data_IF_789626762193
#
_entry.id   IF_789626762193
#
_cell.length_a   1.000
_cell.length_b   1.000
_cell.length_c   1.000
_cell.angle_alpha   90.00
_cell.angle_beta   90.00
_cell.angle_gamma   90.00
#
_symmetry.space_group_name_H-M   'P 1'
#
loop_
_entity.id
_entity.type
_entity.pdbx_description
1 polymer ?
#
# COMPACT_ATOMS: atom_id res chain seq x y z
N UNK A 1 -31.11 16.05 -72.67
CA UNK A 1 -31.70 15.19 -72.03
C UNK A 1 -32.09 15.76 -70.48
N UNK A 2 -32.76 15.96 -69.58
CA UNK A 2 -32.61 16.58 -68.18
C UNK A 2 -32.26 15.68 -67.78
N UNK A 3 -31.53 15.72 -66.60
CA UNK A 3 -30.81 14.83 -65.55
C UNK A 3 -32.05 14.19 -64.80
N UNK A 4 -33.11 13.63 -64.89
CA UNK A 4 -33.85 13.21 -63.42
C UNK A 4 -33.20 13.06 -62.46
N UNK A 5 -31.97 12.67 -62.28
CA UNK A 5 -31.21 11.98 -61.33
C UNK A 5 -30.98 12.74 -60.22
N UNK A 6 -30.64 14.32 -60.59
CA UNK A 6 -30.50 15.26 -59.94
C UNK A 6 -32.20 15.61 -59.42
N UNK A 7 -33.25 15.74 -59.90
CA UNK A 7 -34.45 15.61 -59.35
C UNK A 7 -35.12 15.11 -58.23
N UNK A 8 -34.32 13.44 -58.39
CA UNK A 8 -35.41 12.98 -57.25
C UNK A 8 -34.36 12.60 -55.85
N UNK A 9 -32.54 12.87 -56.45
CA UNK A 9 -31.59 13.54 -55.00
C UNK A 9 -32.60 14.55 -54.23
N UNK A 10 -32.89 15.49 -54.86
CA UNK A 10 -33.95 16.74 -54.14
C UNK A 10 -34.97 16.58 -53.65
N UNK A 11 -36.17 15.57 -54.38
CA UNK A 11 -37.16 15.21 -53.54
C UNK A 11 -37.06 14.49 -52.32
N UNK A 12 -35.83 13.54 -52.30
CA UNK A 12 -35.58 12.43 -51.07
C UNK A 12 -34.93 13.68 -49.94
N UNK A 13 -33.72 14.40 -50.64
CA UNK A 13 -33.50 15.37 -49.33
C UNK A 13 -34.72 16.22 -48.95
N UNK A 14 -35.73 16.58 -49.77
CA UNK A 14 -37.03 17.73 -48.93
C UNK A 14 -38.15 16.39 -48.49
N UNK A 15 -37.85 15.33 -49.19
CA UNK A 15 -38.56 13.95 -47.92
C UNK A 15 -37.86 14.38 -46.77
N UNK A 16 -36.37 14.10 -46.40
CA UNK A 16 -35.80 14.38 -45.26
C UNK A 16 -36.15 15.34 -44.05
N UNK A 17 -36.44 16.07 -45.22
CA UNK A 17 -35.93 17.84 -44.27
C UNK A 17 -37.72 18.27 -43.46
N UNK A 18 -38.68 17.05 -44.17
CA UNK A 18 -40.23 16.97 -43.62
C UNK A 18 -40.20 15.88 -42.58
N UNK A 19 -39.13 15.41 -42.83
CA UNK A 19 -39.58 14.44 -41.41
C UNK A 19 -38.98 14.38 -40.39
N UNK A 20 -39.62 14.22 -39.58
CA UNK A 20 -39.03 14.41 -37.54
C UNK A 20 -38.21 13.35 -37.44
N UNK A 21 -36.90 12.94 -37.60
CA UNK A 21 -35.76 12.44 -37.33
C UNK A 21 -35.19 12.53 -35.87
N UNK A 22 -34.48 11.42 -35.23
CA UNK A 22 -34.13 12.00 -34.33
C UNK A 22 -32.33 12.53 -35.33
N UNK A 23 -32.20 13.82 -34.24
CA UNK A 23 -30.75 14.67 -34.93
C UNK A 23 -29.68 13.68 -34.46
N UNK A 24 -28.58 13.52 -34.96
CA UNK A 24 -27.24 13.19 -34.59
C UNK A 24 -26.47 14.21 -34.24
N UNK A 25 -26.16 14.11 -33.01
CA UNK A 25 -25.51 15.82 -32.06
C UNK A 25 -24.28 15.62 -32.90
N UNK A 26 -24.03 17.05 -33.86
CA UNK A 26 -22.34 17.06 -34.37
C UNK A 26 -21.36 17.42 -33.29
N UNK A 27 -21.85 17.97 -32.15
CA UNK A 27 -20.64 18.19 -30.98
C UNK A 27 -20.03 16.69 -30.15
N UNK A 28 -21.56 15.64 -30.52
CA UNK A 28 -20.71 14.14 -30.09
C UNK A 28 -19.57 13.88 -31.52
N UNK A 29 -20.07 13.33 -32.27
CA UNK A 29 -19.41 13.43 -33.49
C UNK A 29 -18.23 13.91 -33.60
N UNK A 30 -18.35 15.50 -33.66
CA UNK A 30 -16.75 16.23 -33.61
C UNK A 30 -16.12 15.56 -32.31
N UNK A 31 -17.04 15.20 -30.99
CA UNK A 31 -15.83 14.65 -29.82
C UNK A 31 -14.98 13.37 -29.89
N UNK A 32 -15.68 12.39 -30.97
CA UNK A 32 -15.72 11.35 -31.44
C UNK A 32 -14.42 11.29 -32.27
N UNK A 33 -14.28 12.23 -33.78
CA UNK A 33 -13.36 12.44 -34.45
C UNK A 33 -11.89 12.54 -33.48
N UNK A 34 -11.81 13.13 -32.33
CA UNK A 34 -11.12 13.91 -32.29
C UNK A 34 -10.14 12.62 -30.93
N UNK A 35 -10.71 11.99 -30.67
CA UNK A 35 -10.63 11.16 -29.99
C UNK A 35 -10.18 9.74 -31.03
N UNK A 36 -10.33 9.29 -32.14
CA UNK A 36 -9.75 8.91 -33.53
C UNK A 36 -8.62 9.46 -33.18
N UNK A 37 -8.35 10.46 -33.72
CA UNK A 37 -7.12 11.17 -33.97
C UNK A 37 -5.66 10.60 -33.11
N UNK A 38 -6.43 11.20 -32.18
CA UNK A 38 -5.52 10.84 -30.36
C UNK A 38 -5.06 9.96 -30.04
N UNK A 39 -6.17 8.63 -30.39
CA UNK A 39 -6.04 6.99 -30.35
C UNK A 39 -4.89 6.44 -31.05
N UNK A 40 -5.24 7.75 -32.64
CA UNK A 40 -4.42 7.15 -33.88
C UNK A 40 -2.87 7.32 -33.17
N UNK A 41 -2.37 8.76 -32.86
CA UNK A 41 -1.15 9.31 -32.61
C UNK A 41 -0.20 8.37 -31.37
N UNK A 42 -1.45 8.35 -30.20
CA UNK A 42 -0.94 7.38 -29.46
C UNK A 42 -0.55 5.93 -29.83
N UNK A 43 -0.97 5.51 -30.12
CA UNK A 43 -0.86 3.93 -30.67
C UNK A 43 0.29 3.49 -31.79
N UNK A 44 0.67 5.03 -32.36
CA UNK A 44 1.23 4.81 -34.00
C UNK A 44 2.24 5.32 -33.95
N UNK A 45 2.26 7.02 -33.32
CA UNK A 45 3.84 7.87 -33.03
C UNK A 45 4.78 7.40 -31.35
N UNK A 46 3.80 7.27 -30.48
CA UNK A 46 4.28 6.95 -28.76
C UNK A 46 4.75 5.43 -28.82
N UNK A 47 3.84 5.04 -29.86
CA UNK A 47 3.84 3.27 -28.86
C UNK A 47 3.11 2.98 -27.98
N UNK A 48 2.48 3.78 -27.44
CA UNK A 48 1.57 3.65 -25.90
C UNK A 48 0.01 3.01 -26.02
N UNK A 49 -0.63 2.65 -25.22
CA UNK A 49 -1.73 2.25 -24.92
C UNK A 49 -3.19 3.51 -25.06
N UNK A 50 -3.76 3.64 -25.65
CA UNK A 50 -5.24 4.74 -25.26
C UNK A 50 -6.27 3.51 -24.83
N UNK A 51 -6.63 4.37 -23.64
CA UNK A 51 -7.92 3.98 -23.07
C UNK A 51 -9.18 4.79 -23.06
N UNK A 52 -9.73 4.55 -23.49
CA UNK A 52 -11.40 5.38 -23.82
C UNK A 52 -11.68 5.37 -22.30
N UNK A 53 -12.10 6.23 -22.03
CA UNK A 53 -13.69 6.45 -20.82
C UNK A 53 -14.75 6.31 -21.84
N UNK A 54 -15.78 5.60 -20.85
CA UNK A 54 -16.92 5.69 -21.51
C UNK A 54 -17.87 6.84 -20.68
N UNK A 55 -18.63 7.38 -21.81
CA UNK A 55 -19.40 8.76 -21.55
C UNK A 55 -20.54 8.67 -20.07
N UNK A 56 -20.81 7.72 -19.88
CA UNK A 56 -21.88 7.49 -18.95
C UNK A 56 -21.25 7.99 -17.30
N UNK A 57 -20.28 7.98 -17.09
CA UNK A 57 -18.33 8.41 -16.21
C UNK A 57 -17.97 9.51 -16.27
N UNK A 58 -17.99 10.27 -17.93
CA UNK A 58 -17.49 11.48 -17.92
C UNK A 58 -17.60 12.48 -16.98
N UNK A 59 -16.45 12.99 -15.67
CA UNK A 59 -16.27 14.08 -15.21
C UNK A 59 -15.39 14.91 -15.90
N UNK A 60 -14.78 14.86 -16.73
CA UNK A 60 -13.86 15.47 -17.69
C UNK A 60 -12.58 15.34 -17.90
N UNK A 61 -12.36 13.52 -17.83
CA UNK A 61 -11.64 12.96 -18.39
C UNK A 61 -11.82 12.24 -19.27
N UNK A 62 -11.84 12.46 -21.24
CA UNK A 62 -12.00 11.39 -22.06
C UNK A 62 -11.26 10.30 -22.30
N UNK A 63 -10.13 10.41 -21.75
CA UNK A 63 -9.37 8.64 -21.72
C UNK A 63 -7.70 8.75 -20.99
N UNK A 64 -7.17 7.66 -21.17
CA UNK A 64 -5.88 7.06 -20.72
C UNK A 64 -5.17 7.31 -21.66
N UNK A 65 -3.63 7.44 -21.39
CA UNK A 65 -2.21 6.65 -21.69
C UNK A 65 -2.04 5.68 -20.83
N UNK A 66 -1.54 4.22 -21.65
CA UNK A 66 -0.84 3.37 -20.46
C UNK A 66 0.33 3.42 -21.09
N UNK A 67 1.49 3.67 -20.05
CA UNK A 67 3.41 3.65 -20.93
C UNK A 67 3.17 2.08 -21.00
N UNK A 68 3.99 1.65 -22.28
CA UNK A 68 4.93 1.21 -22.79
C UNK A 68 6.29 1.09 -22.96
N UNK A 69 7.45 0.81 -21.43
CA UNK A 69 8.47 0.75 -21.78
C UNK A 69 9.35 0.27 -23.06
N UNK A 70 10.25 0.94 -23.24
CA UNK A 70 11.26 0.82 -24.66
C UNK A 70 11.49 -1.12 -24.82
N UNK A 71 11.47 -1.71 -23.71
CA UNK A 71 11.59 -3.26 -24.04
C UNK A 71 9.72 -3.84 -24.60
N UNK A 72 9.21 -3.16 -23.80
CA UNK A 72 8.13 -3.63 -25.02
C UNK A 72 6.75 -3.90 -23.72
N UNK A 73 6.93 -3.82 -22.48
CA UNK A 73 6.64 -3.74 -21.39
C UNK A 73 5.45 -2.85 -21.09
N UNK A 74 4.53 -3.32 -20.44
CA UNK A 74 3.82 -2.42 -20.01
C UNK A 74 4.22 -1.78 -18.44
N UNK A 75 3.83 -0.73 -18.10
CA UNK A 75 4.79 -0.14 -16.84
C UNK A 75 3.40 0.25 -15.79
N UNK A 76 2.06 -0.22 -16.27
CA UNK A 76 1.48 0.33 -14.88
C UNK A 76 1.42 1.91 -14.86
N UNK A 77 2.08 3.00 -15.72
CA UNK A 77 1.94 4.09 -15.53
C UNK A 77 1.27 4.80 -16.30
N UNK A 78 0.47 5.82 -15.78
CA UNK A 78 -0.58 6.16 -16.98
C UNK A 78 -0.89 8.06 -17.05
N UNK A 79 -1.15 8.32 -18.01
CA UNK A 79 -1.46 9.75 -18.27
C UNK A 79 -3.01 10.15 -18.43
N UNK A 80 -3.46 10.94 -17.34
CA UNK A 80 -4.92 11.13 -17.92
C UNK A 80 -4.95 12.52 -19.12
N UNK A 81 -6.75 12.24 -19.93
CA UNK A 81 -6.11 13.03 -21.20
C UNK A 81 -7.67 14.07 -20.70
N UNK A 82 -7.73 15.16 -21.20
CA UNK A 82 -9.26 15.67 -21.54
C UNK A 82 -9.00 16.43 -22.93
N UNK A 83 -9.59 16.03 -23.83
CA UNK A 83 -9.45 15.76 -25.47
C UNK A 83 -10.60 17.48 -25.85
N UNK A 84 -9.98 18.17 -26.45
CA UNK A 84 -11.17 19.40 -27.23
C UNK A 84 -10.89 19.34 -28.38
N UNK A 85 -11.91 19.28 -29.25
CA UNK A 85 -11.79 19.20 -30.71
C UNK A 85 -12.58 19.89 -31.52
N UNK A 86 -11.70 20.97 -32.32
CA UNK A 86 -12.56 21.79 -33.21
C UNK A 86 -11.51 23.03 -33.26
N UNK A 87 -12.00 23.90 -34.04
CA UNK A 87 -11.18 25.37 -34.55
C UNK A 87 -11.67 26.18 -33.33
N UNK A 88 -12.86 26.34 -32.77
CA UNK A 88 -13.12 27.13 -31.74
C UNK A 88 -12.35 27.29 -30.55
N UNK A 89 -11.27 26.30 -30.51
CA UNK A 89 -10.34 26.12 -29.52
C UNK A 89 -8.72 26.68 -29.95
N UNK A 90 -8.69 27.02 -31.23
CA UNK A 90 -7.52 27.78 -31.64
C UNK A 90 -7.82 29.39 -31.95
N UNK A 91 -8.97 29.91 -31.55
CA UNK A 91 -9.29 30.75 -32.01
C UNK A 91 -9.02 32.22 -31.00
N UNK A 92 -8.61 32.06 -30.49
CA UNK A 92 -8.10 32.79 -29.27
C UNK A 92 -6.31 32.61 -29.27
N UNK A 93 -5.45 33.51 -30.11
CA UNK A 93 -4.00 32.78 -30.17
C UNK A 93 -3.30 33.84 -29.54
N UNK A 94 -2.25 33.52 -29.19
CA UNK A 94 -1.44 34.47 -28.52
C UNK A 94 -0.08 34.33 -28.80
N UNK A 95 0.86 35.21 -28.44
CA UNK A 95 2.44 34.61 -29.02
C UNK A 95 2.91 33.83 -28.60
N UNK A 96 2.57 32.28 -27.49
CA UNK A 96 3.18 31.68 -27.19
C UNK A 96 1.76 30.39 -27.55
N UNK A 97 0.98 30.32 -27.90
CA UNK A 97 -0.14 29.43 -27.87
C UNK A 97 -1.70 29.96 -28.09
N UNK A 98 -2.39 29.28 -27.42
CA UNK A 98 -4.05 29.37 -27.74
C UNK A 98 -4.35 29.26 -26.35
N UNK A 99 -5.47 29.98 -26.03
CA UNK A 99 -6.03 30.42 -24.45
C UNK A 99 -7.10 29.15 -25.05
N UNK A 100 -6.72 28.11 -23.64
CA UNK A 100 -7.83 27.28 -23.38
C UNK A 100 -8.52 27.61 -22.05
N UNK A 101 -9.72 27.61 -21.98
CA UNK A 101 -11.58 28.24 -21.06
C UNK A 101 -11.62 26.74 -20.69
N UNK A 102 -11.71 26.35 -19.23
CA UNK A 102 -12.46 25.42 -18.51
C UNK A 102 -13.36 26.09 -17.31
N UNK A 103 -13.92 25.11 -17.05
CA UNK A 103 -15.04 25.18 -15.87
C UNK A 103 -14.51 25.50 -14.55
N UNK A 104 -14.15 26.09 -13.15
CA UNK A 104 -13.89 25.92 -12.22
C UNK A 104 -13.59 24.56 -11.54
N UNK A 105 -14.61 23.92 -11.73
CA UNK A 105 -15.07 22.23 -11.19
C UNK A 105 -14.26 21.50 -11.72
N UNK A 106 -14.04 21.60 -12.86
CA UNK A 106 -12.77 20.34 -13.87
C UNK A 106 -11.92 21.11 -13.59
N UNK A 107 -10.85 22.28 -12.87
CA UNK A 107 -9.69 22.39 -12.31
C UNK A 107 -9.62 21.75 -11.24
N UNK A 108 -10.44 21.87 -10.02
CA UNK A 108 -10.37 21.31 -9.32
C UNK A 108 -10.56 19.39 -9.02
N UNK A 109 -10.74 19.57 -10.09
CA UNK A 109 -11.06 17.56 -10.40
C UNK A 109 -9.87 17.31 -10.54
N UNK A 110 -9.28 17.88 -11.89
CA UNK A 110 -7.61 17.36 -12.52
C UNK A 110 -6.87 17.47 -11.62
N UNK A 111 -6.43 18.75 -10.93
CA UNK A 111 -5.62 19.42 -9.44
C UNK A 111 -5.82 18.05 -8.22
N UNK A 112 -6.68 17.55 -8.07
CA UNK A 112 -6.61 16.34 -7.34
C UNK A 112 -6.65 15.07 -7.73
N UNK A 113 -6.70 14.98 -9.16
CA UNK A 113 -6.40 13.28 -9.81
C UNK A 113 -4.70 12.73 -9.54
N UNK A 114 -4.37 11.65 -9.10
CA UNK A 114 -3.09 11.41 -9.13
C UNK A 114 -2.62 11.00 -10.02
N UNK A 115 -3.12 10.47 -11.00
CA UNK A 115 -2.58 11.00 -12.27
C UNK A 115 -2.43 12.16 -13.23
N UNK A 116 -1.12 12.46 -13.67
CA UNK A 116 -1.20 13.51 -14.49
C UNK A 116 -2.33 13.87 -15.52
N UNK A 117 -3.10 15.22 -15.32
CA UNK A 117 -3.79 15.26 -16.61
C UNK A 117 -2.52 16.50 -17.61
N UNK A 118 -3.12 15.86 -19.06
CA UNK A 118 -3.12 17.08 -19.65
C UNK A 118 -4.40 17.16 -20.67
N UNK A 119 -4.40 18.44 -21.33
CA UNK A 119 -5.29 19.02 -21.67
C UNK A 119 -4.98 18.86 -23.52
N UNK A 120 -5.92 18.59 -23.82
CA UNK A 120 -5.43 18.17 -25.88
C UNK A 120 -6.39 19.56 -26.20
N UNK A 121 -5.89 20.02 -27.44
CA UNK A 121 -6.41 20.20 -28.31
C UNK A 121 -6.46 19.82 -29.37
N UNK A 122 -7.54 19.49 -30.42
CA UNK A 122 -7.58 19.25 -31.44
C UNK A 122 -7.66 19.55 -32.85
N UNK A 123 -7.28 19.40 -34.26
CA UNK A 123 -7.14 20.35 -35.00
C UNK A 123 -8.43 19.59 -35.86
N UNK A 124 -9.87 18.83 -36.26
CA UNK A 124 -9.82 17.99 -37.37
C UNK A 124 -9.68 18.48 -38.33
N UNK A 125 -9.14 19.21 -39.35
CA UNK A 125 -8.99 19.62 -40.29
C UNK A 125 -7.71 19.35 -40.84
N UNK A 126 -6.38 19.32 -40.14
CA UNK A 126 -5.19 19.39 -39.94
C UNK A 126 -4.56 18.11 -39.14
N UNK A 127 -5.72 17.37 -38.40
CA UNK A 127 -5.45 15.99 -37.40
C UNK A 127 -3.98 16.89 -36.36
N UNK A 128 -3.97 17.53 -36.66
CA UNK A 128 -2.72 18.11 -35.71
C UNK A 128 -3.60 17.93 -34.13
N UNK A 129 -2.45 17.58 -33.10
CA UNK A 129 -2.84 18.14 -31.81
C UNK A 129 -1.76 18.34 -30.84
N UNK A 130 -2.08 19.51 -29.86
CA UNK A 130 -1.35 20.80 -29.47
C UNK A 130 -1.88 20.74 -27.89
N UNK A 131 -0.69 20.14 -26.72
CA UNK A 131 -1.21 19.79 -25.62
C UNK A 131 -0.65 20.61 -24.61
N UNK A 132 -0.50 20.48 -23.22
CA UNK A 132 0.02 21.44 -22.04
C UNK A 132 -0.51 19.94 -20.73
N UNK A 133 0.48 19.99 -19.81
CA UNK A 133 -0.11 19.59 -18.42
C UNK A 133 -0.72 20.62 -17.73
N UNK A 134 -1.96 20.55 -16.91
CA UNK A 134 -2.92 21.28 -16.03
C UNK A 134 -1.85 21.51 -14.71
N UNK A 135 -0.91 22.32 -15.08
CA UNK A 135 -0.36 22.76 -13.80
C UNK A 135 -0.92 24.28 -13.40
N UNK A 136 -1.20 24.05 -12.02
CA UNK A 136 -1.64 25.26 -11.36
C UNK A 136 -0.41 26.73 -11.61
N UNK A 137 0.42 26.32 -11.57
CA UNK A 137 1.31 27.27 -12.08
C UNK A 137 1.70 28.44 -12.98
N UNK A 138 0.75 27.27 -14.11
CA UNK A 138 0.22 28.29 -15.66
C UNK A 138 -1.21 28.31 -15.40
N UNK A 139 -2.08 28.08 -14.94
CA UNK A 139 -3.49 29.03 -15.04
C UNK A 139 -3.57 30.31 -14.23
N UNK A 140 -4.78 30.43 -15.08
CA UNK A 140 -5.32 32.12 -14.42
C UNK A 140 -6.92 32.30 -14.67
N UNK A 141 -7.28 32.71 -13.62
CA UNK A 141 -8.53 33.07 -13.19
C UNK A 141 -9.54 33.55 -14.36
N UNK A 142 -10.57 33.73 -14.52
CA UNK A 142 -11.07 34.21 -15.83
C UNK A 142 -12.62 34.54 -15.52
N UNK A 143 -12.86 35.36 -14.43
CA UNK A 143 -14.47 35.34 -13.97
C UNK A 143 -14.95 34.23 -13.63
N UNK A 144 -16.09 33.37 -13.80
CA UNK A 144 -16.18 32.15 -13.21
C UNK A 144 -15.82 30.95 -14.14
N UNK A 145 -14.66 31.29 -15.05
CA UNK A 145 -14.04 29.99 -15.52
C UNK A 145 -12.38 30.20 -15.14
N UNK A 146 -11.66 29.10 -15.74
CA UNK A 146 -10.02 29.62 -15.20
C UNK A 146 -9.77 28.89 -17.17
N UNK A 147 -8.51 29.69 -17.43
CA UNK A 147 -7.60 29.33 -18.40
C UNK A 147 -6.35 29.23 -18.19
N UNK A 148 -5.90 28.27 -18.92
CA UNK A 148 -4.30 27.84 -19.15
C UNK A 148 -4.33 28.80 -20.95
N UNK A 149 -2.17 28.75 -21.56
CA UNK A 149 -2.03 28.45 -22.35
C UNK A 149 -1.74 26.94 -22.89
N UNK A 150 -2.31 26.77 -24.30
CA UNK A 150 -1.53 25.43 -24.90
C UNK A 150 -0.95 25.77 -25.77
N UNK A 151 0.32 25.57 -25.74
CA UNK A 151 2.00 26.73 -26.39
C UNK A 151 1.90 25.49 -28.11
N UNK A 152 2.08 26.39 -28.83
CA UNK A 152 1.41 26.28 -30.53
C UNK A 152 3.13 25.62 -30.80
N UNK A 153 4.19 25.26 -30.15
CA UNK A 153 5.15 24.23 -29.96
C UNK A 153 4.64 23.18 -29.51
N UNK A 154 4.38 23.09 -28.62
CA UNK A 154 4.01 21.98 -27.89
C UNK A 154 3.08 20.76 -28.90
N UNK A 155 3.38 20.74 -30.05
CA UNK A 155 2.77 19.00 -30.54
C UNK A 155 2.61 18.16 -29.81
N UNK A 156 1.66 16.93 -29.68
CA UNK A 156 1.82 15.59 -29.66
C UNK A 156 2.36 15.22 -30.94
N UNK A 157 3.60 14.47 -30.82
CA UNK A 157 4.27 13.46 -31.72
C UNK A 157 4.70 12.99 -31.24
N UNK A 158 5.67 11.73 -32.06
CA UNK A 158 7.10 10.53 -31.67
C UNK A 158 8.07 11.72 -30.49
N UNK A 159 8.29 12.65 -30.67
CA UNK A 159 9.50 13.70 -29.94
C UNK A 159 8.72 14.03 -28.32
N UNK A 160 7.60 13.85 -27.95
CA UNK A 160 6.73 14.32 -26.91
C UNK A 160 7.03 12.98 -26.17
N UNK A 161 7.36 11.68 -26.30
CA UNK A 161 7.17 10.66 -25.09
C UNK A 161 8.65 11.08 -24.37
N UNK A 162 9.53 11.56 -24.77
CA UNK A 162 10.25 11.69 -23.59
C UNK A 162 9.69 13.33 -22.61
N UNK A 163 9.40 13.42 -23.19
CA UNK A 163 8.67 14.80 -22.18
C UNK A 163 7.98 14.26 -21.13
N UNK A 164 6.49 13.86 -21.90
CA UNK A 164 5.72 13.34 -21.28
C UNK A 164 6.23 11.95 -20.53
N UNK A 165 6.94 11.04 -20.59
CA UNK A 165 7.94 10.59 -19.69
C UNK A 165 8.45 10.96 -17.71
N UNK A 166 8.38 12.66 -17.91
CA UNK A 166 9.25 13.21 -17.17
C UNK A 166 7.75 13.75 -15.87
N UNK A 167 6.97 13.41 -16.13
CA UNK A 167 5.13 13.38 -15.47
C UNK A 167 4.77 12.48 -14.78
N UNK A 168 5.14 11.22 -14.94
CA UNK A 168 4.74 9.88 -14.56
C UNK A 168 6.12 9.46 -13.42
N UNK A 169 5.95 8.84 -12.93
CA UNK A 169 6.52 8.07 -11.46
C UNK A 169 7.58 7.07 -12.54
N UNK A 170 8.65 6.99 -11.69
CA UNK A 170 10.31 5.96 -12.12
C UNK A 170 8.87 4.22 -11.84
N UNK A 171 9.52 3.47 -12.80
CA UNK A 171 9.15 2.29 -12.81
C UNK A 171 10.27 1.41 -12.08
N UNK A 172 9.18 0.50 -10.85
CA UNK A 172 10.29 0.19 -9.73
C UNK A 172 10.26 -1.60 -9.72
N UNK A 173 11.21 -2.01 -9.86
CA UNK A 173 11.52 -3.53 -9.56
C UNK A 173 10.81 -3.96 -8.32
N UNK A 174 9.64 -3.59 -7.64
CA UNK A 174 9.35 -4.33 -6.30
C UNK A 174 9.43 -5.57 -5.98
N UNK A 175 9.32 -6.20 -6.81
CA UNK A 175 9.62 -8.37 -6.99
C UNK A 175 11.18 -8.58 -6.00
N UNK A 176 12.25 -7.62 -6.90
CA UNK A 176 13.80 -8.25 -6.37
C UNK A 176 13.97 -7.25 -5.20
N UNK A 177 13.09 -5.90 -4.40
CA UNK A 177 13.69 -5.64 -3.07
C UNK A 177 12.76 -6.43 -2.22
N UNK A 178 11.64 -7.26 -2.42
CA UNK A 178 11.00 -8.23 -1.76
C UNK A 178 11.41 -9.27 -1.62
N UNK A 179 12.46 -10.32 -2.48
CA UNK A 179 12.99 -11.13 -2.66
C UNK A 179 13.55 -11.41 -0.88
N UNK A 180 14.69 -10.17 -0.92
CA UNK A 180 15.39 -10.44 0.78
C UNK A 180 14.63 -10.61 2.08
N UNK A 181 13.14 -10.28 1.97
CA UNK A 181 12.21 -10.17 3.00
C UNK A 181 11.67 -11.75 2.91
N UNK A 182 11.33 -12.12 1.71
CA UNK A 182 10.97 -13.37 1.63
C UNK A 182 11.84 -14.03 2.02
N UNK A 183 12.86 -14.27 1.65
CA UNK A 183 14.11 -14.81 2.15
C UNK A 183 14.35 -15.39 4.00
N UNK A 184 13.96 -14.10 4.40
CA UNK A 184 13.88 -13.88 5.38
C UNK A 184 12.98 -14.33 6.25
N UNK A 185 11.69 -14.19 5.64
CA UNK A 185 10.58 -15.21 6.40
C UNK A 185 10.41 -16.77 6.03
N UNK A 186 11.14 -17.04 4.89
CA UNK A 186 11.06 -18.41 4.66
C UNK A 186 12.29 -19.62 5.64
N UNK A 187 13.39 -18.51 6.29
CA UNK A 187 14.15 -18.81 6.78
C UNK A 187 13.99 -18.71 8.32
N UNK A 188 12.82 -18.22 9.10
CA UNK A 188 12.01 -17.20 10.05
C UNK A 188 10.86 -19.48 10.43
N UNK A 189 10.40 -19.42 8.85
CA UNK A 189 9.41 -20.37 8.78
C UNK A 189 10.14 -21.93 9.14
N UNK A 190 11.09 -22.29 8.00
CA UNK A 190 12.20 -23.28 8.38
C UNK A 190 12.97 -24.17 9.92
N UNK A 191 12.73 -23.04 10.54
CA UNK A 191 13.17 -23.25 11.87
C UNK A 191 12.30 -23.91 12.89
N UNK A 192 12.55 -24.46 13.62
CA UNK A 192 11.35 -24.98 14.93
C UNK A 192 11.65 -23.78 16.57
N UNK A 193 12.76 -23.31 16.55
CA UNK A 193 13.20 -22.20 17.39
C UNK A 193 14.07 -20.86 16.88
N UNK A 194 13.64 -19.51 17.35
CA UNK A 194 13.78 -18.55 16.91
C UNK A 194 15.07 -17.96 18.29
N UNK A 195 16.61 -17.24 17.77
CA UNK A 195 16.48 -17.11 18.57
C UNK A 195 17.01 -15.24 18.91
N UNK A 196 16.64 -14.77 19.52
CA UNK A 196 17.01 -13.03 19.70
C UNK A 196 18.14 -13.12 20.73
N UNK A 197 18.97 -11.94 20.21
CA UNK A 197 19.94 -11.91 21.13
C UNK A 197 19.96 -10.32 21.73
N UNK A 198 19.71 -10.39 23.22
CA UNK A 198 19.91 -8.84 23.62
C UNK A 198 21.45 -9.02 24.23
N UNK A 199 21.87 -7.62 23.66
CA UNK A 199 23.31 -7.48 24.48
C UNK A 199 23.19 -6.72 25.02
N UNK A 200 24.45 -6.88 26.20
CA UNK A 200 24.57 -6.25 27.82
C UNK A 200 24.38 -4.73 27.54
N UNK A 201 25.06 -4.20 27.19
CA UNK A 201 24.41 -2.91 26.08
C UNK A 201 23.58 -1.97 26.09
N UNK A 202 23.02 -2.86 25.37
CA UNK A 202 21.40 -3.01 25.20
C UNK A 202 20.47 -2.96 26.19
N UNK A 203 21.21 -3.62 27.34
CA UNK A 203 20.39 -3.62 28.87
C UNK A 203 20.91 -2.55 29.76
N UNK A 204 22.13 -2.58 29.62
CA UNK A 204 22.42 -0.80 30.42
C UNK A 204 21.50 0.25 29.92
N UNK A 205 21.58 0.76 28.32
CA UNK A 205 20.93 1.51 28.35
C UNK A 205 19.92 1.67 28.10
N UNK A 206 18.63 0.83 28.54
CA UNK A 206 17.50 0.47 28.74
C UNK A 206 16.65 0.44 26.85
N UNK A 207 18.05 -0.22 25.90
CA UNK A 207 17.75 0.15 24.54
C UNK A 207 16.74 -1.30 24.50
N UNK A 208 15.53 -0.64 23.78
CA UNK A 208 14.67 -2.26 23.44
C UNK A 208 14.25 -1.71 21.79
N UNK A 209 15.00 -1.29 20.91
CA UNK A 209 14.29 -0.88 19.61
C UNK A 209 14.64 -2.13 19.04
N UNK A 210 15.80 -2.41 18.93
CA UNK A 210 15.99 -4.29 17.89
C UNK A 210 14.79 -4.79 18.36
N UNK A 211 14.60 -4.94 19.69
CA UNK A 211 13.40 -6.39 20.01
C UNK A 211 12.20 -6.00 20.28
N UNK A 212 11.49 -4.47 19.93
CA UNK A 212 10.59 -4.13 19.45
C UNK A 212 10.47 -4.39 17.93
N UNK A 213 11.31 -3.76 17.50
CA UNK A 213 11.39 -4.15 15.66
C UNK A 213 11.02 -5.48 15.35
N UNK A 214 12.12 -6.41 16.33
CA UNK A 214 11.45 -7.81 15.48
C UNK A 214 10.60 -8.29 16.13
N UNK A 215 9.57 -8.15 16.97
CA UNK A 215 8.44 -9.10 17.22
C UNK A 215 7.49 -7.45 16.30
N UNK A 216 7.37 -6.84 15.95
CA UNK A 216 6.50 -5.81 15.24
C UNK A 216 6.60 -6.91 13.95
N UNK A 217 7.93 -6.70 13.40
CA UNK A 217 7.87 -7.52 12.33
C UNK A 217 7.48 -8.79 12.12
N UNK A 218 7.53 -9.58 13.20
CA UNK A 218 6.70 -11.11 13.00
C UNK A 218 4.82 -10.68 13.07
N UNK A 219 4.40 -9.84 14.03
CA UNK A 219 3.09 -9.46 13.73
C UNK A 219 2.75 -8.54 12.61
N UNK A 220 3.51 -7.86 11.84
CA UNK A 220 2.93 -7.23 10.93
C UNK A 220 3.78 -7.67 9.72
N UNK A 221 4.07 -9.02 9.38
CA UNK A 221 4.18 -10.07 8.67
C UNK A 221 3.30 -10.73 8.22
N UNK A 222 2.55 -10.82 7.18
CA UNK A 222 1.37 -11.80 6.23
C UNK A 222 1.42 -13.19 7.29
N UNK A 223 -0.27 -12.92 7.73
CA UNK A 223 -1.04 -14.38 8.05
C UNK A 223 -0.20 -15.52 8.37
N UNK A 224 0.63 -15.66 7.61
CA UNK A 224 1.17 -17.54 7.45
C UNK A 224 2.52 -17.65 8.16
N UNK A 225 3.56 -16.05 8.28
CA UNK A 225 4.59 -16.73 9.15
C UNK A 225 4.32 -16.23 10.76
N UNK A 226 2.82 -15.33 11.02
CA UNK A 226 2.29 -15.53 12.29
C UNK A 226 2.00 -16.80 12.85
N UNK A 227 1.52 -17.15 12.14
CA UNK A 227 0.73 -18.85 12.83
C UNK A 227 2.07 -19.93 12.94
N UNK A 228 3.31 -19.63 11.87
CA UNK A 228 4.49 -20.39 12.12
C UNK A 228 5.14 -19.82 13.00
N UNK A 229 5.23 -18.59 13.33
CA UNK A 229 6.08 -18.34 14.58
C UNK A 229 5.41 -19.14 16.08
N UNK A 230 4.90 -19.34 16.10
CA UNK A 230 3.67 -19.38 17.55
C UNK A 230 4.50 -20.40 18.53
N UNK A 231 5.06 -19.81 19.34
CA UNK A 231 6.07 -20.38 20.21
C UNK A 231 7.01 -21.03 20.52
N UNK A 232 7.86 -20.12 18.91
CA UNK A 232 8.94 -20.44 18.66
C UNK A 232 9.84 -19.38 19.30
N UNK A 233 9.88 -18.27 19.32
CA UNK A 233 10.78 -17.14 19.31
C UNK A 233 11.25 -17.42 21.27
N UNK A 234 12.28 -17.47 21.27
CA UNK A 234 13.30 -17.21 22.61
C UNK A 234 13.87 -15.69 22.52
N UNK A 235 14.18 -15.25 23.87
CA UNK A 235 15.01 -13.84 23.86
C UNK A 235 16.16 -14.51 24.57
N UNK A 236 17.87 -14.45 24.39
CA UNK A 236 18.88 -14.51 25.53
C UNK A 236 19.79 -13.19 25.68
N UNK A 237 20.28 -13.23 26.83
CA UNK A 237 20.93 -12.21 27.45
C UNK A 237 22.03 -12.51 27.21
N UNK A 238 23.08 -11.37 26.45
CA UNK A 238 24.65 -12.20 26.06
C UNK A 238 25.26 -11.27 26.60
N UNK A 239 26.51 -11.52 27.28
CA UNK A 239 27.24 -9.96 27.89
C UNK A 239 27.66 -10.33 29.50
N UNK A 240 27.02 -11.09 29.59
CA UNK A 240 27.09 -11.48 31.15
C UNK A 240 27.70 -12.81 31.79
N UNK A 241 28.56 -13.26 30.62
CA UNK A 241 29.06 -14.66 30.47
C UNK A 241 30.51 -14.64 31.82
N UNK A 242 31.01 -13.59 32.15
CA UNK A 242 32.23 -13.24 33.34
C UNK A 242 31.02 -13.00 34.68
N UNK A 243 29.85 -12.47 34.38
CA UNK A 243 29.52 -12.71 36.16
C UNK A 243 28.87 -13.69 36.67
N UNK A 244 29.48 -13.48 37.86
CA UNK A 244 29.13 -14.81 38.90
C UNK A 244 27.90 -15.18 39.30
N UNK A 245 27.03 -14.25 38.95
CA UNK A 245 25.68 -14.30 39.03
C UNK A 245 25.13 -14.97 37.99
N UNK A 246 23.78 -15.39 38.48
CA UNK A 246 22.72 -15.97 38.06
C UNK A 246 22.15 -15.33 37.44
N UNK A 247 21.17 -15.44 36.02
CA UNK A 247 20.46 -13.89 35.41
C UNK A 247 19.29 -13.40 36.05
N UNK A 248 18.86 -13.99 36.71
CA UNK A 248 17.70 -13.61 38.31
C UNK A 248 18.67 -13.08 39.09
N UNK A 249 19.35 -12.69 39.16
CA UNK A 249 20.65 -12.18 40.64
C UNK A 249 20.95 -10.55 40.55
N UNK A 250 20.82 -10.40 38.78
CA UNK A 250 21.40 -9.38 38.06
C UNK A 250 20.58 -8.07 38.28
N UNK A 251 20.57 -7.21 38.57
CA UNK A 251 19.70 -6.52 39.04
C UNK A 251 19.47 -5.49 37.53
N UNK A 252 20.15 -5.36 37.17
CA UNK A 252 20.03 -4.28 35.80
C UNK A 252 19.41 -4.99 34.34
N UNK A 253 19.63 -6.43 34.63
CA UNK A 253 18.40 -7.74 33.84
C UNK A 253 17.30 -7.70 33.90
N UNK A 254 17.36 -7.61 35.34
CA UNK A 254 15.39 -7.53 36.25
C UNK A 254 15.15 -6.53 35.69
N UNK A 255 15.92 -4.79 36.22
CA UNK A 255 15.06 -3.74 35.76
C UNK A 255 14.98 -3.90 34.03
N UNK A 256 15.80 -4.24 33.14
CA UNK A 256 15.18 -4.21 31.97
C UNK A 256 14.36 -5.23 31.52
N UNK A 257 14.05 -6.22 31.61
CA UNK A 257 12.90 -7.33 31.65
C UNK A 257 11.98 -6.73 32.52
N UNK A 258 11.34 -5.78 33.20
CA UNK A 258 10.23 -5.47 33.74
C UNK A 258 9.96 -4.49 33.13
N UNK A 259 10.97 -3.34 31.99
CA UNK A 259 10.73 -2.20 31.14
C UNK A 259 10.26 -2.56 30.08
N UNK A 260 11.12 -4.13 29.29
CA UNK A 260 10.37 -4.51 28.12
C UNK A 260 9.40 -5.40 28.13
N UNK A 261 8.40 -5.44 29.09
CA UNK A 261 7.29 -6.17 29.56
C UNK A 261 6.43 -5.34 29.15
N UNK A 262 6.58 -4.02 29.53
CA UNK A 262 5.43 -2.93 29.18
C UNK A 262 5.60 -2.40 27.34
N UNK A 263 6.75 -2.60 26.86
CA UNK A 263 6.90 -1.93 25.82
C UNK A 263 6.27 -3.25 24.41
N UNK A 264 6.15 -4.37 24.60
CA UNK A 264 5.83 -5.26 23.77
C UNK A 264 4.72 -5.98 24.11
N UNK A 265 3.71 -6.07 22.78
CA UNK A 265 2.11 -6.69 23.20
C UNK A 265 2.04 -8.53 23.27
N UNK A 266 2.89 -8.56 21.81
CA UNK A 266 2.36 -9.84 20.96
C UNK A 266 3.19 -11.01 21.26
N UNK A 267 4.06 -10.50 22.37
CA UNK A 267 5.01 -11.79 22.86
C UNK A 267 4.49 -13.18 23.59
N UNK A 268 3.63 -12.79 24.14
CA UNK A 268 3.00 -14.17 25.13
C UNK A 268 2.47 -15.10 23.34
N UNK A 269 2.14 -14.72 22.31
CA UNK A 269 1.96 -15.85 21.26
C UNK A 269 2.86 -16.55 20.45
N UNK A 270 4.14 -15.77 20.63
CA UNK A 270 5.67 -16.18 20.11
C UNK A 270 6.33 -16.55 20.43
N UNK A 271 6.42 -16.11 22.01
CA UNK A 271 7.59 -16.84 23.03
C UNK A 271 7.21 -18.20 22.61
N UNK A 272 8.65 -18.84 23.27
CA UNK A 272 8.57 -20.40 23.46
C UNK A 272 8.29 -21.09 24.74
N UNK A 273 7.46 -21.89 25.04
CA UNK A 273 6.99 -22.15 26.53
C UNK A 273 7.14 -23.76 26.57
N UNK A 274 8.65 -24.00 25.70
CA UNK A 274 9.09 -25.44 26.39
C UNK A 274 10.07 -25.49 27.38
N UNK A 275 10.63 -26.40 27.72
CA UNK A 275 11.56 -26.42 28.95
C UNK A 275 12.63 -25.60 29.22
N UNK A 276 12.97 -25.81 27.93
CA UNK A 276 14.63 -25.03 27.78
C UNK A 276 14.34 -23.50 27.44
N UNK A 277 12.51 -23.16 27.65
CA UNK A 277 12.59 -21.32 27.49
C UNK A 277 12.56 -20.95 28.36
N UNK A 278 14.14 -19.95 28.57
CA UNK A 278 14.93 -18.99 29.37
C UNK A 278 14.13 -17.85 29.81
N UNK A 279 13.67 -17.12 28.88
CA UNK A 279 13.04 -15.81 28.65
C UNK A 279 11.91 -15.54 29.65
N UNK A 280 10.79 -16.64 29.21
CA UNK A 280 9.44 -16.23 29.68
C UNK A 280 9.68 -16.59 31.36
N UNK A 281 11.08 -17.41 32.06
CA UNK A 281 11.00 -17.15 33.16
C UNK A 281 11.53 -16.31 33.40
N UNK A 282 12.34 -15.76 32.95
CA UNK A 282 13.39 -14.46 33.35
C UNK A 282 11.84 -13.23 33.07
N UNK A 283 11.54 -13.40 32.74
CA UNK A 283 9.86 -12.39 33.30
C UNK A 283 9.28 -12.91 34.25
N UNK A 284 8.53 -14.04 34.14
CA UNK A 284 8.15 -14.12 35.42
C UNK A 284 8.30 -13.43 36.60
N UNK A 285 10.27 -14.06 36.82
CA UNK A 285 10.70 -14.09 37.85
C UNK A 285 10.58 -12.47 37.82
N UNK A 286 11.10 -11.88 36.84
CA UNK A 286 11.10 -10.13 37.18
C UNK A 286 10.02 -9.80 37.86
N UNK A 287 8.81 -10.25 37.56
CA UNK A 287 7.29 -9.82 38.07
C UNK A 287 7.04 -10.52 39.09
N UNK A 288 7.49 -11.05 39.60
CA UNK A 288 7.22 -12.50 41.21
C UNK A 288 8.31 -12.35 41.91
N UNK A 289 7.51 -12.13 43.33
CA UNK A 289 8.26 -12.88 44.88
C UNK A 289 8.57 -14.74 44.08
N UNK A 290 9.80 -14.69 44.62
CA UNK A 290 9.67 -16.68 44.29
C UNK A 290 11.09 -16.69 45.40
N UNK A 291 11.09 -17.83 45.82
CA UNK A 291 12.57 -18.76 46.58
C UNK A 291 12.78 -19.36 45.72
N UNK A 292 14.32 -19.79 45.98
CA UNK A 292 15.33 -20.60 45.23
C UNK A 292 15.14 -21.87 46.50
N UNK A 293 14.66 -23.18 45.83
CA UNK A 293 14.13 -24.16 46.51
C UNK A 293 15.52 -25.13 46.32
N UNK A 294 16.58 -25.02 44.89
CA UNK A 294 17.24 -25.53 44.64
C UNK A 294 18.57 -24.76 43.53
N UNK A 295 19.60 -25.13 43.34
CA UNK A 295 20.22 -24.83 42.29
C UNK A 295 19.80 -24.28 40.96
N UNK A 296 19.13 -25.40 40.56
CA UNK A 296 18.04 -24.66 39.54
C UNK A 296 16.47 -25.30 39.98
N UNK A 297 16.16 -24.87 40.63
CA UNK A 297 15.05 -24.75 41.45
C UNK A 297 14.29 -23.61 41.81
N UNK A 298 13.52 -23.05 41.37
CA UNK A 298 12.65 -21.60 41.93
C UNK A 298 11.15 -21.81 42.14
N UNK A 299 10.60 -21.38 43.31
CA UNK A 299 9.21 -21.63 43.92
C UNK A 299 8.85 -20.26 43.61
N UNK A 300 7.65 -20.28 43.37
CA UNK A 300 6.80 -18.30 42.80
C UNK A 300 6.10 -18.63 43.95
N UNK A 301 5.70 -17.37 44.51
CA UNK A 301 5.05 -17.16 45.59
C UNK A 301 3.60 -16.89 44.36
N UNK A 302 2.21 -17.98 44.78
CA UNK A 302 1.53 -18.15 43.86
C UNK A 302 0.64 -16.09 43.92
N UNK A 303 0.64 -15.78 45.12
CA UNK A 303 0.21 -14.02 44.89
C UNK A 303 0.52 -13.30 44.23
N UNK A 304 1.55 -13.28 44.21
CA UNK A 304 2.68 -12.55 43.68
C UNK A 304 3.05 -12.44 41.68
N UNK A 305 2.80 -13.97 41.63
CA UNK A 305 2.70 -14.49 40.29
C UNK A 305 1.14 -14.04 39.65
N UNK A 306 0.08 -13.69 40.19
CA UNK A 306 -1.09 -13.61 39.70
C UNK A 306 -1.35 -12.31 38.15
N UNK A 307 -0.90 -10.90 38.56
CA UNK A 307 -0.62 -9.84 38.01
C UNK A 307 0.35 -9.90 36.93
N UNK A 308 1.32 -10.95 36.50
CA UNK A 308 2.06 -11.06 35.82
C UNK A 308 1.08 -12.23 34.64
N UNK A 309 0.59 -13.23 35.39
CA UNK A 309 0.12 -13.72 34.52
C UNK A 309 -1.98 -13.47 34.23
N UNK A 310 -2.12 -12.33 34.55
CA UNK A 310 -3.10 -12.17 34.19
C UNK A 310 -2.67 -11.16 32.50
N UNK A 311 -1.60 -10.24 32.90
CA UNK A 311 -1.23 -9.29 32.09
C UNK A 311 -0.96 -10.33 30.58
N UNK A 312 -0.16 -10.93 30.95
CA UNK A 312 0.14 -11.94 29.93
C UNK A 312 -1.03 -12.61 28.91
N UNK A 313 -1.59 -13.07 29.86
CA UNK A 313 -2.90 -13.54 29.19
C UNK A 313 -4.25 -12.37 28.47
N UNK A 314 -4.34 -11.27 29.06
CA UNK A 314 -4.93 -10.05 28.74
C UNK A 314 -4.21 -9.61 27.24
N UNK A 315 -2.64 -9.81 26.63
CA UNK A 315 -2.11 -9.13 25.91
C UNK A 315 -2.71 -10.20 25.01
N UNK A 316 -2.62 -11.45 24.94
CA UNK A 316 -2.72 -12.73 24.02
C UNK A 316 -3.97 -12.87 23.93
N UNK A 317 -5.23 -12.38 24.54
CA UNK A 317 -6.49 -12.04 23.91
C UNK A 317 -6.34 -10.98 23.19
N UNK A 318 -6.26 -9.80 23.74
CA UNK A 318 -5.84 -8.82 22.75
C UNK A 318 -4.96 -9.01 21.27
N UNK A 319 -4.43 -9.96 21.53
CA UNK A 319 -3.42 -11.07 20.52
C UNK A 319 -4.34 -11.58 19.54
N UNK A 320 -5.34 -12.41 19.63
CA UNK A 320 -5.43 -13.31 19.45
C UNK A 320 -7.17 -12.49 18.50
N UNK A 321 -7.65 -11.49 19.39
CA UNK A 321 -8.62 -10.90 18.77
C UNK A 321 -8.53 -9.77 17.39
N UNK A 322 -7.37 -9.06 17.75
CA UNK A 322 -7.09 -8.42 16.60
C UNK A 322 -6.57 -9.27 15.34
N UNK A 323 -6.29 -10.52 15.61
CA UNK A 323 -5.63 -11.00 14.28
C UNK A 323 -6.79 -12.65 13.93
N UNK A 324 -8.05 -12.31 14.40
CA UNK A 324 -9.01 -13.70 14.29
C UNK A 324 -8.59 -15.20 15.16
N UNK A 325 -7.79 -15.18 15.92
CA UNK A 325 -7.16 -16.93 16.09
C UNK A 325 -8.02 -17.35 17.22
N UNK A 326 -8.48 -18.29 16.81
CA UNK A 326 -9.63 -19.03 17.84
C UNK A 326 -8.98 -19.32 19.11
N UNK A 327 -10.20 -18.96 19.91
CA UNK A 327 -10.30 -19.78 21.35
C UNK A 327 -9.45 -21.47 21.82
N UNK A 328 -10.02 -21.85 21.08
CA UNK A 328 -9.04 -22.83 21.24
C UNK A 328 -7.40 -22.79 21.03
N UNK A 329 -6.51 -21.90 20.23
CA UNK A 329 -5.55 -22.06 19.77
C UNK A 329 -5.07 -20.79 21.18
N UNK A 330 -6.01 -19.76 21.58
CA UNK A 330 -5.51 -19.34 22.75
C UNK A 330 -5.62 -20.02 24.05
N UNK A 331 -6.63 -20.66 24.61
CA UNK A 331 -6.67 -21.96 25.13
C UNK A 331 -5.01 -22.74 25.51
N UNK A 332 -4.71 -23.55 24.00
CA UNK A 332 -3.27 -24.08 23.71
C UNK A 332 -2.45 -23.44 24.50
N UNK A 333 -1.96 -21.81 23.80
CA UNK A 333 -0.94 -21.31 24.21
C UNK A 333 -1.25 -21.32 25.90
N UNK A 334 -2.31 -20.35 26.62
CA UNK A 334 -2.30 -20.42 27.88
C UNK A 334 -1.66 -21.65 28.50
N UNK A 335 -2.33 -22.61 28.04
CA UNK A 335 -2.12 -24.11 29.37
C UNK A 335 -0.59 -24.13 28.51
N UNK A 336 0.10 -24.43 27.59
CA UNK A 336 1.50 -24.24 27.47
C UNK A 336 2.28 -23.36 28.32
N UNK A 337 1.62 -21.97 28.40
CA UNK A 337 2.11 -21.35 29.37
C UNK A 337 2.03 -21.63 31.11
N UNK A 338 1.37 -22.10 31.21
CA UNK A 338 0.75 -22.55 32.36
C UNK A 338 1.85 -23.59 32.85
N UNK A 339 2.12 -24.93 31.94
CA UNK A 339 3.14 -26.16 32.53
C UNK A 339 4.31 -25.60 32.04
N UNK A 340 5.18 -24.87 31.14
CA UNK A 340 6.17 -23.77 31.52
C UNK A 340 6.21 -23.41 32.52
N UNK A 341 5.58 -22.38 33.57
CA UNK A 341 6.14 -22.25 34.72
C UNK A 341 5.86 -23.29 35.70
N UNK A 342 4.99 -24.09 35.69
CA UNK A 342 4.82 -25.06 36.66
C UNK A 342 5.72 -26.12 36.66
N UNK A 343 6.56 -26.46 35.63
CA UNK A 343 7.12 -27.80 35.35
C UNK A 343 6.34 -29.02 35.10
N UNK A 344 4.78 -28.45 34.40
CA UNK A 344 4.35 -29.01 33.68
C UNK A 344 3.04 -30.01 35.07
N UNK A 345 3.09 -29.65 36.34
CA UNK A 345 1.97 -29.85 37.17
C UNK A 345 0.38 -29.30 37.26
N UNK A 346 0.34 -28.17 36.26
CA UNK A 346 -0.56 -27.72 36.06
C UNK A 346 -1.81 -28.57 35.10
N UNK A 347 -1.13 -29.09 33.91
CA UNK A 347 -1.82 -30.15 33.40
C UNK A 347 -2.26 -31.40 34.02
N UNK A 348 -0.86 -31.84 34.91
CA UNK A 348 -1.26 -33.05 35.49
C UNK A 348 -2.78 -33.00 36.54
N UNK A 349 -3.04 -31.66 37.27
CA UNK A 349 -3.84 -30.82 38.35
C UNK A 349 -5.12 -31.23 37.89
N UNK A 350 -5.18 -30.65 36.36
CA UNK A 350 -6.52 -30.99 35.00
C UNK A 350 -6.89 -31.82 35.23
N UNK A 351 -6.12 -33.10 34.96
CA UNK A 351 -6.44 -34.72 34.59
C UNK A 351 -7.04 -35.19 35.79
N UNK A 352 -6.33 -35.22 36.69
CA UNK A 352 -6.87 -35.75 38.29
C UNK A 352 -8.07 -34.82 38.78
N UNK A 353 -8.42 -33.72 38.41
CA UNK A 353 -9.72 -33.23 38.65
C UNK A 353 -10.16 -32.31 37.68
N UNK A 354 -10.45 -33.43 36.71
CA UNK A 354 -11.85 -32.75 35.11
C UNK A 354 -12.76 -31.91 35.85
N UNK A 355 -13.08 -30.99 36.03
CA UNK A 355 -14.38 -30.00 36.28
C UNK A 355 -14.56 -29.32 35.00
#
# INVERSE_FOLDING_TARGET
>A
MVDWRKWISAIYNLAAIFMELPKYNKSQETGEIGLSIVKKTIEKELNWIFRKNHQEHDFGIDGYIDVIAECGQVTGKSIALQIKTGKFYFSEPTDLGWVYRGQMSHLNYYLNHEIPVIILIVDDTTEEIYWCLCDPNKTDKAGKSWKIIVPCKQQLTKASKEELAQYISPTIDYVSQLEHFWKGNKMLKEHERIMLLVAKDEILELDFENLIMAFDRFETSGEDLIIHLRNKVDVLVHGYDEDPREIDQIPEVMHWAREVFKQIDNWPYFLTMDKAAQFVKVLHIAHSDYVRAGPKRIEYDTSSSAPFLQAMFDKLNSFCDRHGISDEINIDICTKFMDCLTDGDFSKSRQENPE
#
